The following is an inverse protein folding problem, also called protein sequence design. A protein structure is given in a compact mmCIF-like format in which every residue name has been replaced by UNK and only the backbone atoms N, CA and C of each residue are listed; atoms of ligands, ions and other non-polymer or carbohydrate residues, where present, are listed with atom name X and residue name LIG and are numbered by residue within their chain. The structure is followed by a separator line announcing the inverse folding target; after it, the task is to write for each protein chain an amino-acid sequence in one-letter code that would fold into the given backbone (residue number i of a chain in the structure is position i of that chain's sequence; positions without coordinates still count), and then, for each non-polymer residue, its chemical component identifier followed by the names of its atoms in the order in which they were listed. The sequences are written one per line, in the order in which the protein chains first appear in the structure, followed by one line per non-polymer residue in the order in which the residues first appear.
data_IF_788232916055
#
_entry.id   IF_788232916055
#
_cell.length_a   1.000
_cell.length_b   1.000
_cell.length_c   1.000
_cell.angle_alpha   90.00
_cell.angle_beta   90.00
_cell.angle_gamma   90.00
#
_symmetry.space_group_name_H-M   'P 1'
#
loop_
_entity.id
_entity.type
_entity.pdbx_description
1 polymer ?
#
# COMPACT_ATOMS: atom_id res chain seq x y z
N UNK A 1 -17.05 10.02 -19.88
CA UNK A 1 -18.12 10.70 -19.25
C UNK A 1 -17.19 11.63 -18.07
N UNK A 2 -17.37 12.88 -18.51
CA UNK A 2 -16.32 13.62 -17.69
C UNK A 2 -16.61 14.34 -16.21
N UNK A 3 -15.82 14.05 -15.86
CA UNK A 3 -15.79 14.89 -14.03
C UNK A 3 -17.11 16.20 -13.96
N UNK A 4 -18.25 15.85 -13.54
CA UNK A 4 -19.00 17.40 -13.43
C UNK A 4 -19.32 17.32 -12.01
N UNK A 5 -19.14 18.80 -10.95
CA UNK A 5 -19.26 18.83 -10.13
C UNK A 5 -20.95 18.65 -9.66
N UNK A 6 -20.79 18.10 -8.62
CA UNK A 6 -22.69 17.51 -8.49
C UNK A 6 -22.76 18.40 -6.47
N UNK A 7 -22.93 19.60 -6.61
CA UNK A 7 -23.24 20.38 -5.03
C UNK A 7 -23.70 19.08 -3.95
N UNK A 8 -24.76 18.92 -4.77
CA UNK A 8 -25.97 17.89 -3.53
C UNK A 8 -25.49 16.65 -3.21
N UNK A 9 -24.02 16.22 -4.08
CA UNK A 9 -23.46 15.29 -3.67
C UNK A 9 -21.86 15.42 -2.25
N UNK A 10 -22.29 16.89 -2.41
CA UNK A 10 -21.04 17.10 -1.13
C UNK A 10 -21.93 17.09 0.33
N UNK A 11 -21.37 16.11 0.62
CA UNK A 11 -22.10 15.47 2.00
C UNK A 11 -20.88 14.88 2.87
N UNK A 12 -20.30 15.43 4.23
CA UNK A 12 -19.66 14.85 5.34
C UNK A 12 -20.28 13.47 5.29
N UNK A 13 -19.95 12.28 4.83
CA UNK A 13 -20.70 10.78 5.16
C UNK A 13 -19.55 10.67 6.22
N UNK A 14 -20.06 9.37 6.85
CA UNK A 14 -19.18 8.54 8.32
C UNK A 14 -17.88 8.16 7.73
N UNK A 15 -17.90 7.50 6.21
CA UNK A 15 -16.80 6.76 5.78
C UNK A 15 -15.81 8.29 5.91
N UNK A 16 -15.86 9.43 5.37
CA UNK A 16 -15.33 10.19 5.33
C UNK A 16 -14.32 10.98 6.35
N UNK A 17 -15.29 10.89 7.24
CA UNK A 17 -15.04 11.39 8.80
C UNK A 17 -14.03 10.52 8.84
N UNK A 18 -14.50 8.41 9.46
CA UNK A 18 -13.48 7.40 9.73
C UNK A 18 -12.31 7.55 8.99
N UNK A 19 -12.15 7.62 7.71
CA UNK A 19 -10.85 7.94 6.82
C UNK A 19 -9.65 9.24 7.80
N UNK A 20 -10.61 10.50 7.83
CA UNK A 20 -9.68 11.81 8.70
C UNK A 20 -9.19 10.68 9.71
N UNK A 21 -9.92 10.19 10.59
CA UNK A 21 -9.65 9.79 11.90
C UNK A 21 -8.52 8.92 11.86
N UNK A 22 -8.89 7.81 10.22
CA UNK A 22 -7.37 6.50 10.47
C UNK A 22 -6.24 7.53 10.05
N UNK A 23 -6.39 8.65 9.37
CA UNK A 23 -4.98 9.54 9.07
C UNK A 23 -4.28 9.72 9.55
N UNK A 24 -5.24 10.59 10.82
CA UNK A 24 -4.72 11.61 11.94
C UNK A 24 -3.78 10.37 13.09
N UNK A 25 -4.50 9.02 13.03
CA UNK A 25 -4.29 8.09 13.86
C UNK A 25 -2.88 7.70 13.71
N UNK A 26 -2.91 7.49 12.02
CA UNK A 26 -0.96 7.17 10.81
C UNK A 26 -0.43 7.75 11.49
N UNK A 27 -0.70 9.34 11.34
CA UNK A 27 0.30 10.19 11.10
C UNK A 27 0.74 10.86 13.06
N UNK A 28 -0.11 10.68 13.58
CA UNK A 28 0.28 10.27 15.27
C UNK A 28 1.42 9.43 16.28
N UNK A 29 0.60 8.32 15.15
CA UNK A 29 1.42 7.14 15.88
C UNK A 29 2.83 7.22 15.55
N UNK A 30 3.08 7.82 14.08
CA UNK A 30 4.17 7.48 13.45
C UNK A 30 5.03 8.88 13.50
N UNK A 31 4.32 9.69 13.98
CA UNK A 31 5.64 11.01 14.53
C UNK A 31 5.27 11.25 16.12
N UNK A 32 4.96 10.26 16.52
CA UNK A 32 5.21 10.37 18.18
C UNK A 32 6.38 8.92 18.60
N UNK A 33 6.18 8.20 17.35
CA UNK A 33 7.49 7.22 17.01
C UNK A 33 8.52 7.13 16.38
N UNK A 34 9.06 8.45 15.78
CA UNK A 34 9.77 8.98 15.31
C UNK A 34 9.95 8.27 13.93
N UNK A 35 8.73 7.43 13.04
CA UNK A 35 8.57 5.92 12.16
C UNK A 35 8.69 7.57 10.73
N UNK A 36 9.60 6.69 10.20
CA UNK A 36 9.51 7.09 8.61
C UNK A 36 8.26 6.33 7.71
N UNK A 37 7.79 7.18 6.52
CA UNK A 37 6.88 6.44 5.64
C UNK A 37 5.19 6.84 6.06
N UNK A 38 5.24 8.29 6.92
CA UNK A 38 4.06 8.52 6.78
C UNK A 38 3.28 8.58 5.58
N UNK A 39 3.43 8.88 4.66
CA UNK A 39 2.88 8.56 3.11
C UNK A 39 2.10 7.88 3.04
N UNK A 40 2.99 6.47 3.21
CA UNK A 40 2.40 5.28 2.62
C UNK A 40 1.31 4.97 3.69
N UNK A 41 1.95 5.10 5.02
CA UNK A 41 1.14 4.86 5.90
C UNK A 41 -0.46 5.47 5.70
N UNK A 42 -0.87 6.77 5.51
CA UNK A 42 -1.49 7.72 5.48
C UNK A 42 -2.74 6.82 4.36
N UNK A 43 -1.64 6.94 2.99
CA UNK A 43 -2.45 5.73 1.88
C UNK A 43 -2.71 4.75 2.35
N UNK A 44 -2.14 3.77 2.65
CA UNK A 44 -2.40 2.71 3.28
C UNK A 44 -3.94 2.31 3.53
N UNK A 45 -4.15 3.58 5.05
CA UNK A 45 -4.93 3.66 5.63
C UNK A 45 -6.33 3.89 5.51
N UNK A 46 -5.81 5.31 3.99
CA UNK A 46 -7.08 5.58 3.37
C UNK A 46 -7.99 4.95 2.30
N UNK A 47 -6.91 3.85 1.43
CA UNK A 47 -7.35 3.17 0.51
C UNK A 47 -7.69 1.56 1.32
N UNK A 48 -7.51 1.06 2.57
CA UNK A 48 -8.17 0.18 3.16
C UNK A 48 -9.33 0.40 4.06
N UNK A 49 -9.78 1.69 4.41
CA UNK A 49 -10.72 1.93 4.46
C UNK A 49 -11.80 1.83 3.42
N UNK A 50 -12.92 0.92 3.92
CA UNK A 50 -14.21 0.58 2.71
C UNK A 50 -15.52 0.82 3.71
N UNK A 51 -16.36 1.03 2.56
CA UNK A 51 -18.07 1.20 3.32
C UNK A 51 -18.14 -0.35 4.69
N UNK A 52 -17.53 -1.42 4.48
CA UNK A 52 -17.78 -2.28 5.11
C UNK A 52 -16.85 -2.99 5.70
N UNK A 53 -16.89 -3.52 7.18
CA UNK A 53 -15.52 -3.88 7.66
C UNK A 53 -15.19 -5.42 7.08
N UNK A 54 -15.67 -6.19 6.45
CA UNK A 54 -15.51 -7.17 6.01
C UNK A 54 -14.67 -6.57 4.56
N UNK A 55 -14.95 -5.99 3.85
CA UNK A 55 -14.08 -5.30 2.43
C UNK A 55 -13.09 -4.71 3.03
N UNK A 56 -13.16 -4.20 4.34
CA UNK A 56 -11.67 -3.39 4.65
C UNK A 56 -10.68 -4.29 4.78
N UNK A 57 -10.82 -5.58 5.73
CA UNK A 57 -10.04 -6.96 5.96
C UNK A 57 -9.58 -7.51 4.49
N UNK A 58 -10.61 -7.47 3.35
CA UNK A 58 -10.15 -8.04 2.05
C UNK A 58 -9.30 -6.45 1.21
N UNK A 59 -9.52 -5.57 1.15
CA UNK A 59 -8.79 -4.84 0.72
C UNK A 59 -7.23 -4.76 1.49
N UNK A 60 -7.58 -4.72 2.72
CA UNK A 60 -6.14 -4.94 3.70
C UNK A 60 -4.94 -5.89 3.08
N UNK A 61 -5.70 -7.00 3.13
CA UNK A 61 -5.05 -8.30 2.92
C UNK A 61 -4.58 -8.13 1.44
N UNK A 62 -5.08 -7.99 0.26
CA UNK A 62 -4.89 -7.47 -0.73
C UNK A 62 -3.79 -6.78 -1.05
N UNK A 63 -3.84 -5.30 -0.60
CA UNK A 63 -2.94 -4.81 -0.31
C UNK A 63 -1.41 -4.52 0.26
N UNK A 64 -1.16 -5.60 1.29
CA UNK A 64 0.32 -6.27 1.90
C UNK A 64 0.57 -6.98 1.09
N UNK A 65 -0.19 -8.26 0.63
CA UNK A 65 0.35 -9.00 -0.57
C UNK A 65 0.91 -8.47 -1.80
N UNK A 66 0.22 -7.14 -2.42
CA UNK A 66 0.55 -6.73 -3.36
C UNK A 66 1.99 -6.11 -3.42
N UNK A 67 1.96 -5.43 -2.11
CA UNK A 67 3.30 -4.27 -1.54
C UNK A 67 4.77 -4.97 -1.50
N UNK A 68 3.90 -6.61 -0.37
CA UNK A 68 5.09 -7.22 -0.42
C UNK A 68 5.54 -8.12 -1.72
N UNK A 69 4.79 -8.29 -2.58
CA UNK A 69 4.94 -8.50 -4.21
C UNK A 69 6.64 -7.60 -4.64
N UNK A 70 5.37 -6.57 -4.81
CA UNK A 70 6.24 -5.32 -5.28
C UNK A 70 7.81 -4.35 -4.81
N UNK A 71 7.85 -5.02 -3.53
CA UNK A 71 8.45 -4.94 -2.21
C UNK A 71 9.93 -6.44 -3.09
N UNK A 72 9.46 -7.04 -2.63
CA UNK A 72 10.12 -8.59 -2.76
C UNK A 72 11.23 -8.08 -4.66
N UNK A 73 10.53 -7.71 -5.79
CA UNK A 73 10.63 -7.93 -6.64
C UNK A 73 11.74 -6.64 -6.94
N UNK A 74 11.41 -5.16 -6.38
CA UNK A 74 12.54 -4.37 -6.11
C UNK A 74 13.73 -4.73 -5.38
N UNK A 75 13.96 -5.44 -4.68
CA UNK A 75 15.05 -6.57 -3.90
C UNK A 75 15.91 -7.13 -5.08
N UNK A 76 15.23 -7.79 -5.58
CA UNK A 76 15.63 -8.68 -7.04
C UNK A 76 16.62 -7.83 -7.99
N UNK A 77 15.98 -6.50 -8.29
CA UNK A 77 15.93 -5.14 -9.14
C UNK A 77 17.28 -4.37 -8.21
N UNK A 78 17.00 -4.56 -7.79
CA UNK A 78 18.35 -4.13 -6.63
C UNK A 78 19.76 -4.93 -6.76
N UNK A 79 19.78 -6.50 -6.31
CA UNK A 79 20.91 -7.15 -6.86
C UNK A 79 20.95 -7.46 -8.29
N UNK A 80 20.41 -7.24 -9.01
CA UNK A 80 20.66 -7.08 -10.35
C UNK A 80 21.86 -6.09 -10.85
N UNK A 81 21.17 -4.78 -10.58
CA UNK A 81 21.47 -3.53 -10.96
C UNK A 81 22.73 -2.91 -10.47
N UNK A 82 23.46 -4.01 -8.94
CA UNK A 82 24.32 -4.00 -8.55
C UNK A 82 26.01 -4.44 -9.13
N UNK A 83 25.33 -5.97 -10.11
CA UNK A 83 26.26 -6.27 -10.76
C UNK A 83 26.66 -5.97 -11.92
N UNK A 84 25.92 -5.15 -12.62
CA UNK A 84 25.64 -4.17 -13.31
C UNK A 84 26.53 -2.84 -13.32
N UNK A 85 26.61 -2.33 -11.84
CA UNK A 85 27.48 -1.13 -11.68
C UNK A 85 26.39 -0.13 -12.14
N UNK A 86 25.21 -0.12 -12.05
CA UNK A 86 23.79 0.42 -11.63
C UNK A 86 23.84 1.21 -13.05
N UNK A 87 24.16 0.36 -14.27
CA UNK A 87 23.72 0.91 -15.34
C UNK A 87 22.33 1.26 -15.93
N UNK A 88 22.12 2.40 -16.55
CA UNK A 88 20.77 3.03 -16.71
C UNK A 88 20.15 1.70 -17.89
N UNK A 89 20.57 1.00 -18.26
CA UNK A 89 20.21 -0.08 -19.61
C UNK A 89 19.51 -1.32 -18.33
N UNK A 90 20.08 -1.77 -17.61
CA UNK A 90 19.38 -2.69 -16.55
C UNK A 90 18.18 -1.55 -15.92
N UNK A 91 18.06 -0.42 -15.66
CA UNK A 91 16.57 0.30 -15.28
C UNK A 91 15.93 0.19 -16.43
N UNK A 92 16.18 0.24 -17.60
CA UNK A 92 15.14 0.55 -18.96
C UNK A 92 14.77 -0.93 -19.14
N UNK A 93 15.33 -1.79 -19.25
CA UNK A 93 15.07 -3.17 -19.58
C UNK A 93 14.20 -3.51 -17.96
N UNK A 94 14.70 -4.25 -16.67
CA UNK A 94 14.19 -4.64 -15.87
C UNK A 94 12.93 -4.15 -15.31
N UNK A 95 13.29 -2.27 -15.42
CA UNK A 95 11.91 -2.15 -14.32
C UNK A 95 10.51 -2.21 -14.85
N UNK A 96 10.21 -1.93 -16.35
CA UNK A 96 9.33 -2.81 -17.37
C UNK A 96 8.78 -3.86 -17.29
N UNK A 97 10.04 -5.17 -17.06
CA UNK A 97 9.67 -6.56 -16.97
C UNK A 97 8.83 -6.75 -15.56
N UNK A 98 10.02 -6.05 -14.71
CA UNK A 98 9.57 -6.88 -13.14
C UNK A 98 7.96 -6.07 -12.86
N UNK A 99 7.62 -5.00 -13.63
CA UNK A 99 6.20 -4.33 -13.33
C UNK A 99 4.95 -4.99 -14.09
N UNK A 100 5.44 -5.81 -15.22
CA UNK A 100 4.48 -7.26 -16.23
C UNK A 100 4.33 -8.18 -15.40
N UNK A 101 5.51 -8.21 -14.36
CA UNK A 101 5.50 -9.68 -13.52
C UNK A 101 4.63 -9.41 -12.18
N UNK A 102 4.92 -7.81 -11.52
CA UNK A 102 4.13 -7.35 -10.40
C UNK A 102 2.71 -7.31 -11.25
N UNK A 103 2.30 -7.16 -11.98
CA UNK A 103 0.58 -7.59 -12.40
C UNK A 103 0.33 -8.77 -12.46
N UNK A 104 1.39 -9.44 -13.13
CA UNK A 104 1.10 -10.90 -13.62
C UNK A 104 0.28 -11.88 -12.30
N UNK A 105 1.51 -11.77 -11.16
CA UNK A 105 1.70 -12.45 -9.99
C UNK A 105 0.24 -11.68 -9.13
N UNK A 106 0.06 -10.47 -9.10
CA UNK A 106 -1.05 -10.21 -8.41
C UNK A 106 -2.65 -10.50 -9.30
N UNK A 107 -2.56 -10.71 -10.55
CA UNK A 107 -3.68 -11.51 -11.31
C UNK A 107 -3.87 -12.92 -11.06
N UNK A 108 -2.95 -13.66 -11.13
CA UNK A 108 -2.80 -14.99 -10.84
C UNK A 108 -3.56 -15.60 -9.41
N UNK A 109 -3.28 -14.28 -8.67
CA UNK A 109 -3.52 -14.89 -6.87
C UNK A 109 -4.92 -14.20 -6.71
N UNK A 110 -6.16 -13.83 -7.91
CA UNK A 110 -7.06 -13.01 -7.79
C UNK A 110 -7.33 -11.59 -7.11
N UNK A 111 -5.75 -11.60 -6.54
CA UNK A 111 -5.84 -9.68 -6.24
C UNK A 111 -5.01 -8.57 -7.22
N UNK A 112 -6.46 -8.37 -8.40
CA UNK A 112 -6.58 -7.59 -9.03
C UNK A 112 -6.94 -5.76 -8.66
N UNK A 113 -7.53 -6.02 -7.46
CA UNK A 113 -7.31 -4.90 -6.39
C UNK A 113 -5.93 -4.40 -5.62
N UNK A 114 -5.32 -5.00 -6.10
CA UNK A 114 -4.34 -4.95 -4.83
C UNK A 114 -2.46 -4.20 -6.18
N UNK A 115 -3.04 -4.65 -7.44
CA UNK A 115 -1.85 -4.39 -8.60
C UNK A 115 -1.22 -3.18 -8.35
N UNK A 116 -2.50 -1.86 -8.53
CA UNK A 116 -1.93 -0.53 -7.68
C UNK A 116 -1.03 -0.17 -7.01
N UNK A 117 -1.24 -0.79 -6.02
CA UNK A 117 -0.71 -0.75 -4.78
C UNK A 117 0.96 -1.60 -4.85
N UNK A 118 0.96 -2.75 -5.40
CA UNK A 118 2.40 -3.46 -5.51
C UNK A 118 3.35 -2.97 -6.44
N UNK A 119 2.58 -2.47 -7.74
CA UNK A 119 3.48 -1.72 -9.23
C UNK A 119 3.86 -0.35 -8.21
N UNK A 120 3.32 0.63 -7.84
CA UNK A 120 3.65 1.47 -6.79
C UNK A 120 4.84 1.33 -5.76
N UNK A 121 4.87 0.23 -5.44
CA UNK A 121 5.82 -0.04 -3.98
C UNK A 121 7.29 -0.30 -4.59
N UNK A 122 6.98 -1.30 -6.04
CA UNK A 122 8.20 -1.65 -7.31
C UNK A 122 8.90 -0.34 -7.53
N UNK A 123 7.99 0.49 -8.19
CA UNK A 123 8.35 1.92 -8.65
C UNK A 123 9.37 3.01 -7.81
N UNK A 124 8.22 2.78 -6.33
CA UNK A 124 8.72 3.89 -6.06
C UNK A 124 10.36 3.34 -5.06
N UNK A 125 10.56 1.77 -5.07
CA UNK A 125 11.47 1.81 -4.09
C UNK A 125 13.19 1.90 -5.48
N UNK A 126 12.25 0.88 -6.37
CA UNK A 126 13.21 0.81 -7.83
C UNK A 126 14.27 2.49 -8.15
N UNK A 127 13.29 3.62 -7.82
CA UNK A 127 13.48 4.84 -8.73
C UNK A 127 13.87 5.80 -7.94
N UNK A 128 13.48 5.90 -6.54
CA UNK A 128 13.51 6.84 -5.70
C UNK A 128 14.80 6.73 -4.52
N UNK A 129 15.45 5.76 -4.14
CA UNK A 129 15.85 4.71 -3.35
C UNK A 129 17.59 4.84 -3.69
N UNK A 130 18.15 5.52 -2.83
CA UNK A 130 20.19 5.16 -3.19
C UNK A 130 20.30 3.80 -2.49
N UNK A 131 21.04 3.11 -2.76
CA UNK A 131 21.35 1.71 -3.42
C UNK A 131 21.67 1.11 -2.00
N UNK A 132 22.61 2.35 -1.28
CA UNK A 132 22.80 1.93 -0.10
C UNK A 132 21.81 1.49 1.27
N UNK A 133 20.53 1.66 0.80
CA UNK A 133 19.54 1.32 2.88
C UNK A 133 18.59 0.32 1.70
N UNK A 134 18.21 -0.43 0.56
CA UNK A 134 16.94 -0.84 -0.10
C UNK A 134 16.73 -1.80 0.61
N UNK A 135 17.33 -2.56 1.42
CA UNK A 135 16.93 -3.79 2.12
C UNK A 135 15.86 -3.33 3.16
N UNK A 136 16.58 -2.27 3.64
CA UNK A 136 15.85 -1.75 5.07
C UNK A 136 14.44 -0.79 4.83
N UNK A 137 14.80 -0.45 3.50
CA UNK A 137 13.51 0.45 3.33
C UNK A 137 12.58 -0.46 2.58
N UNK A 138 12.53 -1.89 1.98
CA UNK A 138 11.57 -2.67 1.34
C UNK A 138 11.15 -3.21 3.10
N UNK A 139 11.66 -3.59 4.14
CA UNK A 139 11.12 -3.70 5.49
C UNK A 139 10.18 -2.72 5.80
N UNK A 140 10.75 -1.67 5.58
CA UNK A 140 9.97 -0.22 6.11
C UNK A 140 8.42 -0.02 5.55
N UNK A 141 8.77 -0.17 4.13
CA UNK A 141 7.75 -0.44 3.06
C UNK A 141 6.38 -1.09 3.45
N UNK A 142 6.89 -2.52 3.43
CA UNK A 142 5.76 -3.80 4.14
C UNK A 142 5.46 -3.42 5.60
N UNK A 143 6.27 -3.09 6.79
CA UNK A 143 5.81 -2.38 8.16
C UNK A 143 4.88 -1.40 7.32
N UNK A 144 5.13 -0.28 6.61
CA UNK A 144 4.04 1.28 6.87
C UNK A 144 3.20 0.62 6.69
N UNK A 145 2.46 -0.08 5.10
CA UNK A 145 1.52 -0.70 4.68
C UNK A 145 0.69 -1.44 6.24
N UNK A 146 1.58 -2.41 6.45
CA UNK A 146 0.68 -3.26 7.46
C UNK A 146 -0.07 -2.01 8.56
N UNK A 147 1.04 -1.19 8.94
CA UNK A 147 0.47 -0.50 10.26
C UNK A 147 -0.92 0.39 9.59
N UNK A 148 -0.78 1.04 8.28
CA UNK A 148 -1.72 1.70 7.86
C UNK A 148 -3.40 0.62 7.58
N UNK A 149 -2.58 -0.17 7.42
CA UNK A 149 -3.97 -1.37 7.08
C UNK A 149 -4.92 -1.82 8.60
N UNK A 150 -3.94 -2.02 9.95
CA UNK A 150 -4.41 -1.98 10.86
C UNK A 150 -4.75 -1.02 11.56
N UNK A 151 -4.28 0.19 11.46
CA UNK A 151 -5.43 1.55 11.77
C UNK A 151 -6.44 1.55 10.88
N UNK A 152 -6.81 1.30 9.76
CA UNK A 152 -7.82 1.29 9.00
C UNK A 152 -8.74 0.49 9.61
N UNK A 153 -8.35 -1.13 9.72
CA UNK A 153 -9.49 -2.08 10.46
C UNK A 153 -9.83 -1.65 11.52
N UNK A 154 -8.69 -1.11 12.61
CA UNK A 154 -9.10 -0.58 13.65
C UNK A 154 -10.48 0.56 13.84
N UNK A 155 -10.02 1.63 13.03
CA UNK A 155 -11.13 2.52 12.92
C UNK A 155 -12.48 2.38 11.91
N UNK A 156 -12.44 0.87 11.22
CA UNK A 156 -13.19 0.74 10.56
C UNK A 156 -14.48 -0.33 11.40
N UNK A 157 -13.68 -0.65 12.63
CA UNK A 157 -14.26 -1.62 13.43
C UNK A 157 -15.69 -1.54 13.69
N UNK A 158 -16.24 -2.68 13.17
CA UNK A 158 -17.55 -2.94 13.55
C UNK A 158 -17.94 -4.50 14.59
N UNK A 159 -18.19 -3.82 16.06
CA UNK A 159 -18.96 -5.18 16.63
C UNK A 159 -19.57 -6.31 16.32
N UNK A 160 -20.70 -5.47 15.89
CA UNK A 160 -22.02 -6.62 15.76
C UNK A 160 -21.15 -8.14 14.49
N UNK A 161 -20.44 -7.37 14.02
CA UNK A 161 -19.83 -8.49 12.90
C UNK A 161 -18.77 -9.37 13.28
N UNK A 162 -17.95 -8.80 14.61
CA UNK A 162 -17.28 -9.91 15.31
C UNK A 162 -17.55 -10.61 16.30
N UNK A 163 -18.62 -10.25 16.88
CA UNK A 163 -19.43 -11.34 17.87
C UNK A 163 -20.08 -12.55 16.70
N UNK A 164 -20.28 -12.64 15.38
CA UNK A 164 -20.58 -13.63 14.73
C UNK A 164 -19.86 -14.28 14.23
N UNK A 165 -18.79 -13.90 14.10
CA UNK A 165 -17.09 -14.59 13.39
C UNK A 165 -16.23 -15.07 14.37
N UNK A 166 -16.55 -14.41 15.43
CA UNK A 166 -15.62 -15.65 16.97
C UNK A 166 -16.44 -16.18 17.60
N UNK A 167 -17.73 -16.73 17.38
CA UNK A 167 -18.98 -18.20 17.37
C UNK A 167 -18.32 -19.07 16.61
#
# INVERSE_FOLDING_TARGET
MGLKFEPKKFKFGMRTLKTGIAVFLVLGLFSALGWEGLQIGCLTAVFSLRENFDRSIQFGKSRIFANTVGGLLSLLFYFVNMWFNHSVWVTLLLVPILTMLTIVINVSFNNASGVIGGVAALLIITLSIPPDNTFTYVIARVFETFCGVFIAILVNYDYDWLLKHLK
#
